data_IF_338135498528
#
_entry.id   IF_338135498528
#
_cell.length_a   1.000
_cell.length_b   1.000
_cell.length_c   1.000
_cell.angle_alpha   90.00
_cell.angle_beta   90.00
_cell.angle_gamma   90.00
#
_symmetry.space_group_name_H-M   'P 1'
#
loop_
_entity.id
_entity.type
_entity.pdbx_description
1 polymer ?
#
# COMPACT_ATOMS: atom_id res chain seq x y z
N UNK A 1 -29.04 11.07 -3.16
CA UNK A 1 -27.62 11.51 -2.29
C UNK A 1 -26.83 10.79 -2.86
N UNK A 2 -25.27 11.37 -2.89
CA UNK A 2 -24.07 10.80 -3.33
C UNK A 2 -23.84 10.34 -2.33
N UNK A 3 -23.28 8.96 -2.16
CA UNK A 3 -22.10 8.49 -1.21
C UNK A 3 -20.71 8.29 -1.80
N UNK A 4 -19.60 9.35 -0.74
CA UNK A 4 -18.48 8.93 -0.83
C UNK A 4 -17.75 7.89 0.27
N UNK A 5 -16.60 7.15 -0.14
CA UNK A 5 -16.05 6.34 0.33
C UNK A 5 -14.81 7.25 0.98
N UNK A 6 -14.53 7.53 1.86
CA UNK A 6 -12.84 8.19 2.56
C UNK A 6 -11.92 7.24 3.14
N UNK A 7 -11.23 7.17 2.62
CA UNK A 7 -9.89 6.26 3.48
C UNK A 7 -8.88 7.65 3.94
N UNK A 8 -8.29 7.32 4.95
CA UNK A 8 -7.08 8.45 5.49
C UNK A 8 -6.52 7.47 6.30
N UNK A 9 -4.75 7.92 6.18
CA UNK A 9 -3.90 6.99 7.11
C UNK A 9 -3.03 8.35 7.36
N UNK A 10 -2.67 8.31 8.54
CA UNK A 10 -1.26 9.16 9.17
C UNK A 10 -0.05 8.22 8.80
N UNK A 11 1.13 9.18 8.95
CA UNK A 11 2.15 8.74 9.13
C UNK A 11 2.94 10.03 9.69
N UNK A 12 3.28 9.22 10.76
CA UNK A 12 4.50 9.80 11.85
C UNK A 12 4.21 9.19 13.00
N UNK A 13 5.09 9.05 14.32
CA UNK A 13 4.75 9.07 15.99
C UNK A 13 5.19 10.24 16.65
N UNK A 14 4.25 10.04 17.47
CA UNK A 14 4.57 11.31 18.09
C UNK A 14 5.75 11.17 18.85
N UNK A 15 6.31 9.56 19.52
CA UNK A 15 7.78 8.97 20.23
C UNK A 15 8.80 9.27 19.51
N UNK A 16 8.86 9.36 18.20
CA UNK A 16 9.87 10.01 17.82
C UNK A 16 10.34 11.05 17.59
N UNK A 17 11.78 10.89 18.47
CA UNK A 17 12.13 12.60 17.97
C UNK A 17 12.80 13.01 16.93
N UNK A 18 13.15 12.38 16.04
CA UNK A 18 13.24 12.69 14.59
C UNK A 18 12.20 13.38 13.56
N UNK A 19 10.73 12.55 14.14
CA UNK A 19 9.68 13.30 13.27
C UNK A 19 9.16 14.64 13.87
N UNK A 20 9.47 15.73 12.95
CA UNK A 20 8.96 16.91 12.94
C UNK A 20 7.67 17.63 12.72
N UNK A 21 6.75 16.37 11.53
CA UNK A 21 5.86 16.99 11.26
C UNK A 21 4.97 14.97 11.00
N UNK A 22 3.72 15.35 11.40
CA UNK A 22 2.31 14.18 11.37
C UNK A 22 2.07 14.50 9.73
N UNK A 23 1.97 13.84 8.97
CA UNK A 23 1.33 13.61 7.94
C UNK A 23 -0.08 12.93 7.66
N UNK A 24 -0.83 13.60 7.49
CA UNK A 24 -2.16 13.02 7.26
C UNK A 24 -2.33 12.95 5.62
N UNK A 25 -2.57 11.39 4.91
CA UNK A 25 -3.38 11.47 3.48
C UNK A 25 -4.21 10.68 3.36
N UNK A 26 -4.93 10.89 2.47
CA UNK A 26 -5.97 9.88 1.73
C UNK A 26 -6.72 10.12 0.57
N UNK A 27 -7.89 9.31 0.37
CA UNK A 27 -8.23 9.47 -1.10
C UNK A 27 -9.64 9.49 -0.84
N UNK A 28 -10.10 10.02 -1.71
CA UNK A 28 -12.31 10.34 -1.30
C UNK A 28 -12.42 9.37 -2.71
N UNK A 29 -13.81 8.31 -2.89
CA UNK A 29 -14.49 7.98 -4.15
C UNK A 29 -15.60 7.99 -3.92
N UNK A 30 -16.18 7.62 -5.21
CA UNK A 30 -17.29 7.63 -5.13
C UNK A 30 -17.75 6.14 -4.86
N UNK A 31 -19.25 5.98 -3.97
CA UNK A 31 -19.38 4.55 -3.85
C UNK A 31 -19.26 3.12 -4.67
N UNK A 32 -19.78 3.50 -5.33
CA UNK A 32 -19.85 2.76 -6.69
C UNK A 32 -18.45 2.25 -7.61
N UNK A 33 -17.18 2.72 -7.10
CA UNK A 33 -16.35 2.77 -7.98
C UNK A 33 -15.41 1.61 -7.08
N UNK A 34 -15.62 1.33 -6.05
CA UNK A 34 -14.98 0.03 -5.10
C UNK A 34 -14.64 -1.40 -5.54
N UNK A 35 -15.18 -2.06 -6.32
CA UNK A 35 -15.91 -3.00 -7.77
C UNK A 35 -14.31 -2.69 -8.80
N UNK A 36 -14.61 -1.67 -9.62
CA UNK A 36 -13.39 -0.85 -10.27
C UNK A 36 -11.87 -0.91 -9.86
N UNK A 37 -11.86 -0.19 -8.95
CA UNK A 37 -10.61 -0.17 -8.03
C UNK A 37 -9.90 -1.23 -7.94
N UNK A 38 -10.56 -2.18 -6.65
CA UNK A 38 -10.10 -3.92 -7.22
C UNK A 38 -9.94 -4.56 -8.23
N UNK A 39 -11.21 -4.25 -8.87
CA UNK A 39 -10.53 -5.10 -10.25
C UNK A 39 -9.05 -4.49 -11.09
N UNK A 40 -8.61 -3.41 -10.57
CA UNK A 40 -8.02 -2.80 -11.18
C UNK A 40 -6.06 -3.32 -10.70
N UNK A 41 -6.45 -2.91 -9.35
CA UNK A 41 -5.72 -3.85 -8.40
C UNK A 41 -5.25 -5.19 -8.90
N UNK A 42 -6.87 -5.90 -8.96
CA UNK A 42 -6.44 -7.62 -9.49
C UNK A 42 -5.59 -7.88 -10.62
N UNK A 43 -5.80 -7.15 -11.57
CA UNK A 43 -5.69 -7.07 -13.45
C UNK A 43 -3.52 -6.62 -13.05
N UNK A 44 -3.31 -5.91 -12.37
CA UNK A 44 -2.02 -5.55 -12.01
C UNK A 44 -1.37 -6.48 -11.08
N UNK A 45 -1.75 -7.24 -10.11
CA UNK A 45 -1.47 -8.27 -9.47
C UNK A 45 -1.32 -9.58 -10.74
N UNK A 46 -2.25 -9.78 -10.92
CA UNK A 46 -2.46 -10.75 -12.28
C UNK A 46 -0.89 -10.56 -13.42
N UNK A 47 -0.77 -9.47 -13.97
CA UNK A 47 0.27 -9.18 -14.83
C UNK A 47 1.44 -9.53 -14.37
N UNK A 48 1.54 -8.99 -13.08
CA UNK A 48 3.24 -8.80 -12.24
C UNK A 48 3.35 -10.02 -11.85
N UNK A 49 2.55 -10.87 -10.99
CA UNK A 49 3.02 -11.56 -9.68
C UNK A 49 2.16 -12.84 -10.56
N UNK A 50 0.82 -13.04 -11.86
CA UNK A 50 0.67 -13.95 -11.98
C UNK A 50 -0.75 -14.91 -10.95
N UNK A 51 -1.06 -13.81 -9.97
CA UNK A 51 -2.27 -14.28 -9.17
C UNK A 51 -2.50 -13.09 -8.14
N UNK A 52 -3.92 -12.87 -8.01
CA UNK A 52 -4.84 -12.04 -7.44
C UNK A 52 -5.25 -11.77 -5.90
N UNK A 53 -4.63 -12.82 -5.75
CA UNK A 53 -5.33 -13.51 -3.66
C UNK A 53 -4.59 -12.81 -3.03
N UNK A 54 -3.67 -12.82 -3.07
CA UNK A 54 -2.47 -12.15 -2.17
C UNK A 54 -3.24 -10.82 -1.64
N UNK A 55 -2.67 -10.87 -0.10
CA UNK A 55 -2.60 -9.35 0.66
C UNK A 55 -1.26 -8.57 0.36
N UNK A 56 -1.60 -7.42 0.00
CA UNK A 56 -0.43 -6.38 -0.41
C UNK A 56 0.28 -5.48 1.02
N UNK A 57 0.32 -6.19 1.84
CA UNK A 57 0.93 -6.10 3.29
C UNK A 57 2.37 -5.71 3.48
N UNK A 58 2.96 -4.18 3.41
CA UNK A 58 3.87 -4.02 3.02
C UNK A 58 5.17 -4.96 4.06
N UNK A 59 4.69 -4.99 5.18
CA UNK A 59 5.57 -5.53 6.34
C UNK A 59 5.94 -7.42 5.71
N UNK A 60 5.25 -7.58 5.79
CA UNK A 60 5.54 -9.50 4.74
C UNK A 60 6.21 -9.69 3.53
N UNK A 61 5.75 -8.08 2.70
CA UNK A 61 6.22 -7.95 1.49
C UNK A 61 7.97 -7.37 1.36
N UNK A 62 8.19 -6.42 2.27
CA UNK A 62 9.57 -6.22 2.77
C UNK A 62 10.44 -7.27 3.68
N UNK A 63 9.60 -7.82 4.76
CA UNK A 63 10.06 -9.16 4.79
C UNK A 63 10.84 -10.31 3.87
N UNK A 64 9.82 -10.77 3.04
CA UNK A 64 10.14 -11.85 1.98
C UNK A 64 9.51 -12.69 2.81
N UNK A 65 8.34 -12.59 3.63
CA UNK A 65 7.75 -13.54 4.10
C UNK A 65 6.70 -14.17 3.05
N UNK A 66 6.73 -15.57 3.32
CA UNK A 66 5.93 -16.78 2.34
C UNK A 66 6.25 -16.40 1.18
N UNK A 67 5.17 -16.10 -0.38
CA UNK A 67 5.60 -15.70 -1.86
C UNK A 67 6.23 -14.87 -1.88
N UNK A 68 6.62 -14.11 -1.08
CA UNK A 68 7.39 -12.61 -1.36
C UNK A 68 8.86 -12.88 -1.11
N UNK A 69 9.62 -13.97 -0.66
CA UNK A 69 10.78 -14.35 -0.47
C UNK A 69 11.19 -14.82 -2.23
N UNK A 70 10.07 -15.09 -3.19
CA UNK A 70 10.85 -15.30 -4.85
C UNK A 70 10.92 -14.56 -5.28
N UNK A 71 10.46 -13.21 -4.74
CA UNK A 71 10.65 -11.77 -5.86
C UNK A 71 12.22 -11.14 -5.62
N UNK A 72 12.86 -10.62 -6.20
CA UNK A 72 14.07 -10.11 -5.85
C UNK A 72 14.19 -8.95 -4.77
N UNK A 73 14.98 -9.04 -4.13
CA UNK A 73 15.01 -8.10 -2.54
C UNK A 73 14.86 -6.67 -2.95
N UNK A 74 15.45 -5.95 -4.47
CA UNK A 74 15.30 -4.58 -4.23
C UNK A 74 13.85 -4.57 -5.27
N UNK A 75 12.97 -5.43 -5.28
CA UNK A 75 11.88 -5.58 -5.97
C UNK A 75 10.84 -5.79 -5.01
N UNK A 76 11.13 -5.89 -3.79
CA UNK A 76 10.11 -6.17 -2.02
C UNK A 76 9.51 -4.60 -1.68
N UNK A 77 10.62 -3.68 -1.99
CA UNK A 77 9.94 -2.36 -1.42
C UNK A 77 10.78 -1.03 -2.47
N UNK A 78 10.39 0.19 -1.84
CA UNK A 78 10.87 1.40 -2.69
C UNK A 78 12.73 1.25 -1.22
N UNK A 79 13.53 1.40 -2.17
CA UNK A 79 14.84 2.04 -1.66
C UNK A 79 14.71 2.71 -0.77
N UNK A 80 15.21 2.88 0.43
CA UNK A 80 15.06 3.71 2.12
C UNK A 80 14.96 5.22 1.08
N UNK A 81 13.83 5.90 1.38
CA UNK A 81 14.08 6.98 0.87
C UNK A 81 15.39 7.28 1.90
N UNK A 82 15.87 8.36 1.08
CA UNK A 82 17.13 8.55 2.20
C UNK A 82 17.46 9.83 2.21
N UNK A 83 16.48 9.77 3.14
CA UNK A 83 16.19 11.62 3.68
C UNK A 83 15.68 11.46 5.52
N UNK A 84 17.18 10.92 5.71
CA UNK A 84 17.78 11.55 6.94
C UNK A 84 17.68 12.89 7.20
#
# INVERSE_FOLDING_TARGET
MTLYLLYADDSGVTSDPDVKYSVLAGFATFENQTYWIQKAVDDIMLKYIGRADLELHVSPIRSGRGIWRSFPKENRGLERSSHR
#
